data_IF_236994679582
#
_entry.id   IF_236994679582
#
_cell.length_a   1.000
_cell.length_b   1.000
_cell.length_c   1.000
_cell.angle_alpha   90.00
_cell.angle_beta   90.00
_cell.angle_gamma   90.00
#
_symmetry.space_group_name_H-M   'P 1'
#
loop_
_entity.id
_entity.type
_entity.pdbx_description
1 polymer ?
#
# COMPACT_ATOMS: atom_id res chain seq x y z
N UNK A 1 -12.61 -6.59 -27.59
CA UNK A 1 -13.43 -7.06 -27.99
C UNK A 1 -13.24 -7.17 -29.60
N UNK A 2 -13.42 -8.60 -30.36
CA UNK A 2 -13.36 -8.59 -31.55
C UNK A 2 -14.52 -8.84 -32.26
N UNK A 3 -14.92 -8.00 -32.98
CA UNK A 3 -16.51 -8.23 -33.89
C UNK A 3 -15.94 -8.65 -35.55
N UNK A 4 -17.02 -9.28 -36.40
CA UNK A 4 -16.26 -9.55 -37.36
C UNK A 4 -17.61 -9.50 -37.88
N UNK A 5 -17.67 -8.55 -39.23
CA UNK A 5 -18.56 -7.84 -40.40
C UNK A 5 -18.64 -8.46 -41.63
N UNK A 6 -19.40 -9.35 -41.81
CA UNK A 6 -19.52 -9.63 -43.37
C UNK A 6 -20.03 -9.18 -44.42
N UNK A 7 -19.97 -9.04 -45.49
CA UNK A 7 -20.30 -7.92 -46.48
C UNK A 7 -21.85 -7.66 -46.56
N UNK A 8 -21.78 -6.50 -46.91
CA UNK A 8 -22.98 -5.76 -46.49
C UNK A 8 -23.42 -5.53 -45.18
N UNK A 9 -22.78 -6.29 -43.97
CA UNK A 9 -23.09 -5.72 -42.39
C UNK A 9 -22.96 -4.37 -41.87
N UNK A 10 -21.52 -3.85 -41.86
CA UNK A 10 -21.35 -2.85 -41.66
C UNK A 10 -21.65 -1.42 -42.44
N UNK A 11 -22.86 -0.26 -41.62
CA UNK A 11 -23.17 0.71 -42.54
C UNK A 11 -22.15 1.63 -43.86
N UNK A 12 -20.77 1.06 -43.35
CA UNK A 12 -19.80 1.73 -44.31
C UNK A 12 -18.63 0.89 -45.57
N UNK A 13 -19.62 -0.67 -45.29
CA UNK A 13 -19.05 -1.68 -46.63
C UNK A 13 -17.94 -2.03 -45.75
N UNK A 14 -17.12 -1.80 -43.89
CA UNK A 14 -16.12 -2.81 -44.06
C UNK A 14 -16.41 -4.46 -43.96
N UNK A 15 -15.69 -5.27 -44.09
CA UNK A 15 -15.73 -6.58 -44.42
C UNK A 15 -14.36 -6.87 -43.27
N UNK A 16 -14.40 -7.68 -42.22
CA UNK A 16 -13.44 -7.92 -41.82
C UNK A 16 -13.46 -8.01 -40.18
N UNK A 17 -12.73 -7.95 -39.13
CA UNK A 17 -12.55 -7.84 -38.03
C UNK A 17 -12.36 -6.33 -37.76
N UNK A 18 -13.08 -6.25 -36.40
CA UNK A 18 -12.97 -4.69 -35.86
C UNK A 18 -12.41 -4.96 -33.88
N UNK A 19 -11.60 -4.63 -34.13
CA UNK A 19 -11.50 -4.79 -32.72
C UNK A 19 -11.36 -3.86 -31.68
N UNK A 20 -12.24 -3.53 -30.21
CA UNK A 20 -12.31 -2.34 -29.64
C UNK A 20 -12.14 -2.78 -28.03
N UNK A 21 -11.33 -1.98 -27.52
CA UNK A 21 -10.96 -2.06 -26.26
C UNK A 21 -11.10 -0.38 -25.31
N UNK A 22 -11.29 -0.50 -24.46
CA UNK A 22 -11.30 0.61 -23.40
C UNK A 22 -10.21 0.77 -22.27
N UNK A 23 -9.59 1.56 -22.13
CA UNK A 23 -7.72 1.50 -21.35
C UNK A 23 -7.97 2.74 -21.33
N UNK A 24 -8.05 3.15 -19.85
CA UNK A 24 -7.62 3.94 -19.14
C UNK A 24 -9.11 5.29 -19.54
N UNK A 25 -9.94 4.52 -19.80
CA UNK A 25 -11.54 5.92 -19.85
C UNK A 25 -11.36 6.07 -21.50
N UNK A 26 -10.26 5.69 -22.38
CA UNK A 26 -10.31 5.94 -24.15
C UNK A 26 -10.78 4.39 -24.47
N UNK A 27 -11.44 4.95 -25.64
CA UNK A 27 -12.06 3.62 -26.45
C UNK A 27 -10.84 3.86 -27.89
N UNK A 28 -10.14 2.34 -28.47
CA UNK A 28 -9.30 2.07 -29.14
C UNK A 28 -9.78 1.23 -30.31
N UNK A 29 -9.36 1.42 -31.21
CA UNK A 29 -10.29 0.49 -32.29
C UNK A 29 -8.79 0.31 -33.17
N UNK A 30 -9.22 -0.85 -33.84
CA UNK A 30 -8.51 -1.28 -34.43
C UNK A 30 -9.72 -2.26 -35.67
N UNK A 31 -8.72 -2.33 -37.22
CA UNK A 31 -9.63 -2.51 -38.19
C UNK A 31 -8.69 -3.56 -38.81
N UNK A 32 -9.18 -5.29 -39.22
CA UNK A 32 -8.41 -5.98 -39.81
C UNK A 32 -9.12 -6.15 -40.88
N UNK A 33 -9.08 -5.77 -42.19
CA UNK A 33 -10.06 -5.51 -43.71
C UNK A 33 -9.72 -7.06 -44.01
N UNK A 34 -10.72 -8.26 -44.43
CA UNK A 34 -10.35 -8.98 -45.26
C UNK A 34 -11.24 -8.91 -46.59
N UNK A 35 -11.33 -7.60 -47.19
CA UNK A 35 -12.14 -7.45 -48.48
C UNK A 35 -11.46 -7.50 -49.31
N UNK A 36 -9.62 -7.74 -49.83
CA UNK A 36 -9.16 -8.66 -50.47
C UNK A 36 -9.07 -9.94 -50.61
N UNK A 37 -9.47 -10.86 -49.72
CA UNK A 37 -9.72 -12.35 -49.53
C UNK A 37 -10.41 -12.83 -50.43
N UNK A 38 -9.99 -14.25 -51.49
CA UNK A 38 -10.95 -14.52 -52.85
C UNK A 38 -12.36 -15.20 -52.07
N UNK A 39 -12.14 -15.62 -50.92
CA UNK A 39 -13.67 -16.04 -50.36
C UNK A 39 -13.61 -15.11 -49.01
N UNK A 40 -14.74 -15.17 -48.21
CA UNK A 40 -15.21 -14.89 -46.89
C UNK A 40 -15.18 -15.59 -46.03
N UNK A 41 -14.99 -17.06 -46.21
CA UNK A 41 -14.90 -18.63 -45.85
C UNK A 41 -13.75 -18.78 -44.43
N UNK A 42 -13.64 -18.86 -43.58
CA UNK A 42 -12.87 -19.25 -42.38
C UNK A 42 -11.81 -20.20 -42.92
N UNK A 43 -12.17 -21.14 -44.18
CA UNK A 43 -10.85 -21.79 -45.00
C UNK A 43 -9.83 -20.89 -45.17
N UNK A 44 -10.22 -19.62 -46.00
CA UNK A 44 -9.52 -18.77 -46.74
C UNK A 44 -8.34 -18.37 -45.54
N UNK A 45 -7.09 -18.43 -46.31
CA UNK A 45 -5.47 -17.85 -45.69
C UNK A 45 -5.56 -16.79 -45.04
N UNK A 46 -5.94 -15.45 -45.76
CA UNK A 46 -6.09 -14.13 -45.70
C UNK A 46 -7.43 -13.83 -44.87
N UNK A 47 -8.59 -14.43 -44.45
CA UNK A 47 -9.31 -14.29 -43.38
C UNK A 47 -8.51 -15.21 -42.34
N UNK A 48 -7.98 -16.24 -42.26
CA UNK A 48 -7.28 -16.93 -41.17
C UNK A 48 -6.49 -15.87 -40.50
N UNK A 49 -5.39 -15.22 -41.35
CA UNK A 49 -4.27 -14.22 -41.01
C UNK A 49 -5.03 -13.29 -40.41
N UNK A 50 -5.96 -12.35 -41.12
CA UNK A 50 -6.54 -10.97 -40.28
C UNK A 50 -7.37 -11.40 -39.21
N UNK A 51 -8.04 -12.51 -38.72
CA UNK A 51 -8.26 -13.33 -37.76
C UNK A 51 -7.33 -12.98 -36.39
N UNK A 52 -6.22 -13.76 -36.48
CA UNK A 52 -4.96 -13.67 -35.59
C UNK A 52 -4.32 -12.52 -35.58
N UNK A 53 -4.85 -11.52 -36.42
CA UNK A 53 -4.22 -10.23 -36.24
C UNK A 53 -4.93 -9.40 -35.07
N UNK A 54 -6.25 -9.79 -35.43
CA UNK A 54 -7.33 -9.45 -34.52
C UNK A 54 -7.11 -9.42 -33.23
N UNK A 55 -6.82 -10.85 -32.91
CA UNK A 55 -6.57 -11.73 -31.87
C UNK A 55 -5.56 -10.94 -31.05
N UNK A 56 -4.42 -11.53 -32.00
CA UNK A 56 -3.23 -10.74 -31.38
C UNK A 56 -3.18 -9.23 -30.36
N UNK A 57 -3.94 -8.42 -31.47
CA UNK A 57 -4.35 -7.06 -31.14
C UNK A 57 -5.33 -6.82 -29.57
N UNK A 58 -5.95 -8.33 -29.54
CA UNK A 58 -7.04 -8.09 -28.69
C UNK A 58 -6.23 -8.30 -27.15
N UNK A 59 -4.96 -9.21 -27.17
CA UNK A 59 -4.54 -10.08 -26.66
C UNK A 59 -3.42 -8.44 -25.91
N UNK A 60 -3.18 -8.18 -26.87
CA UNK A 60 -1.83 -6.74 -26.62
C UNK A 60 -2.30 -5.63 -25.66
N UNK A 61 -3.75 -5.54 -25.82
CA UNK A 61 -4.05 -4.42 -25.47
C UNK A 61 -5.27 -4.84 -24.04
N UNK A 62 -5.09 -6.18 -23.57
CA UNK A 62 -5.67 -7.20 -22.40
C UNK A 62 -4.26 -6.90 -21.56
N UNK A 63 -2.79 -7.22 -22.30
CA UNK A 63 -1.89 -7.20 -21.79
C UNK A 63 -1.59 -5.98 -21.16
N UNK A 64 -1.45 -4.64 -21.43
CA UNK A 64 -1.38 -3.41 -21.49
C UNK A 64 -2.83 -2.76 -20.33
N UNK A 65 -3.71 -3.04 -20.65
CA UNK A 65 -4.63 -3.17 -19.48
C UNK A 65 -4.25 -3.74 -18.10
N UNK A 66 -3.97 -5.17 -18.13
CA UNK A 66 -3.78 -5.50 -17.18
C UNK A 66 -2.12 -4.75 -16.52
N UNK A 67 -1.26 -4.32 -17.20
CA UNK A 67 -0.20 -3.79 -16.54
C UNK A 67 -0.31 -2.55 -16.13
N UNK A 68 -1.13 -1.80 -16.49
CA UNK A 68 -1.85 -0.49 -16.10
C UNK A 68 -2.35 -0.51 -14.59
N UNK A 69 -3.47 -1.86 -14.48
CA UNK A 69 -4.07 -1.90 -13.44
C UNK A 69 -3.45 -2.52 -12.52
N UNK A 70 -2.24 -2.96 -12.20
CA UNK A 70 -1.11 -3.23 -11.89
C UNK A 70 -0.27 -2.72 -11.19
N UNK A 71 0.59 -1.46 -11.90
CA UNK A 71 0.89 -0.33 -11.68
C UNK A 71 0.01 0.42 -11.01
N UNK A 72 -1.04 0.77 -11.23
CA UNK A 72 -1.98 1.42 -10.19
C UNK A 72 -2.30 1.26 -9.21
N UNK A 73 -2.38 -0.60 -9.07
CA UNK A 73 -2.54 -0.79 -7.86
C UNK A 73 -1.65 -1.20 -6.83
N UNK A 74 -0.01 -0.71 -7.26
CA UNK A 74 1.18 -0.73 -6.63
C UNK A 74 1.79 0.91 -6.23
N UNK A 75 1.04 1.96 -7.30
CA UNK A 75 1.60 3.40 -7.28
C UNK A 75 0.42 4.47 -6.34
N UNK A 76 -0.56 3.93 -6.13
CA UNK A 76 -1.71 4.94 -5.96
C UNK A 76 -2.73 4.49 -4.94
N UNK A 77 -3.35 5.24 -4.10
CA UNK A 77 -4.39 5.00 -3.35
C UNK A 77 -5.35 4.25 -4.28
N UNK A 78 -6.18 3.26 -3.55
CA UNK A 78 -7.91 3.08 -4.19
C UNK A 78 -8.49 4.38 -4.04
N UNK A 79 -9.10 4.68 -4.79
CA UNK A 79 -10.35 6.13 -5.03
C UNK A 79 -11.22 5.59 -4.16
N UNK A 80 -11.79 4.94 -3.72
CA UNK A 80 -12.32 4.98 -2.28
C UNK A 80 -11.69 4.88 -1.13
N UNK A 81 -10.06 4.77 -0.91
CA UNK A 81 -9.41 4.84 0.48
C UNK A 81 -10.16 6.44 0.59
N UNK A 82 -10.69 6.44 2.16
CA UNK A 82 -10.76 7.71 2.77
C UNK A 82 -9.35 8.55 3.05
N UNK A 83 -9.47 9.98 2.41
CA UNK A 83 -8.49 10.63 2.75
C UNK A 83 -7.45 10.49 4.06
N UNK A 84 -6.56 10.87 3.82
CA UNK A 84 -5.69 10.73 5.30
C UNK A 84 -5.03 9.05 5.71
N UNK A 85 -6.18 8.34 4.99
CA UNK A 85 -5.66 6.57 5.23
C UNK A 85 -4.88 5.81 4.46
N UNK A 86 -4.69 6.20 3.37
CA UNK A 86 -4.16 5.96 2.00
C UNK A 86 -2.31 6.27 2.65
N UNK A 87 -1.81 5.26 2.01
CA UNK A 87 -0.10 5.09 2.03
C UNK A 87 0.28 4.87 0.21
N UNK A 88 -0.25 4.67 -0.30
CA UNK A 88 -0.48 5.18 -1.91
C UNK A 88 -0.04 3.70 -2.49
N UNK A 89 -0.66 3.36 -1.82
CA UNK A 89 -0.94 1.60 -3.03
C UNK A 89 -2.29 1.49 -2.82
N UNK A 90 -2.74 0.35 -3.16
CA UNK A 90 -4.54 -0.03 -2.97
C UNK A 90 -4.29 -1.42 -2.09
N UNK A 91 -5.86 -1.39 -1.38
CA UNK A 91 -5.50 -2.96 -0.46
C UNK A 91 -4.34 -2.44 1.14
N UNK A 92 -3.91 -1.71 1.37
CA UNK A 92 -2.95 -1.25 2.35
C UNK A 92 -2.98 0.61 2.63
N UNK A 93 -3.60 0.45 4.22
CA UNK A 93 -4.06 1.80 4.56
C UNK A 93 -3.45 1.66 6.48
N UNK A 94 -3.76 2.86 6.47
CA UNK A 94 -3.43 2.99 7.86
C UNK A 94 -4.90 3.45 8.72
N UNK A 95 -5.12 3.09 9.98
CA UNK A 95 -6.30 3.07 10.59
C UNK A 95 -6.24 2.94 12.09
N UNK A 96 -7.87 3.69 12.75
CA UNK A 96 -7.72 2.97 14.13
C UNK A 96 -8.73 2.30 14.17
N UNK A 97 -9.04 1.55 14.56
CA UNK A 97 -9.81 0.75 15.29
C UNK A 97 -10.76 0.91 16.91
N UNK A 98 -12.02 1.27 17.08
CA UNK A 98 -12.36 1.00 18.07
C UNK A 98 -12.52 -0.74 18.28
N UNK A 99 -12.14 -0.69 19.87
CA UNK A 99 -12.09 -2.13 20.66
C UNK A 99 -12.61 -1.63 22.06
N UNK A 100 -13.92 -1.51 22.14
CA UNK A 100 -14.80 -1.56 23.73
C UNK A 100 -14.35 0.08 23.38
N UNK A 101 -13.45 0.69 24.39
CA UNK A 101 -13.44 2.40 25.32
C UNK A 101 -11.70 2.45 24.16
N UNK A 102 -11.39 1.41 23.99
CA UNK A 102 -9.81 1.78 23.01
C UNK A 102 -9.75 2.16 21.85
N UNK A 103 -8.70 3.19 21.33
CA UNK A 103 -8.50 3.23 19.54
C UNK A 103 -7.37 3.03 19.78
N UNK A 104 -7.29 1.28 18.61
CA UNK A 104 -6.02 0.95 18.65
C UNK A 104 -5.38 1.44 17.16
N UNK A 105 -4.45 1.96 17.04
CA UNK A 105 -3.64 2.20 15.88
C UNK A 105 -3.27 0.68 15.34
N UNK A 106 -3.51 0.70 13.92
CA UNK A 106 -2.97 -0.29 12.64
C UNK A 106 -2.73 0.20 11.50
N UNK A 107 -1.91 -0.78 10.88
CA UNK A 107 -1.79 -0.85 8.92
C UNK A 107 -3.20 -1.94 9.09
N UNK A 108 -4.07 -1.51 8.09
CA UNK A 108 -5.23 -2.53 7.25
C UNK A 108 -4.69 -3.53 6.52
N UNK A 109 -4.54 -4.30 5.64
CA UNK A 109 -4.66 -5.15 4.35
C UNK A 109 -5.80 -5.80 4.02
N UNK A 110 -6.37 -5.18 3.09
CA UNK A 110 -7.31 -5.80 2.23
C UNK A 110 -7.67 -7.31 2.01
N UNK A 111 -8.44 -8.13 1.94
CA UNK A 111 -8.07 -9.47 1.73
C UNK A 111 -9.14 -9.31 0.63
N UNK A 112 -8.59 -10.60 -0.35
CA UNK A 112 -9.34 -11.30 -1.20
C UNK A 112 -10.70 -11.90 -0.57
N UNK A 113 -11.26 -11.61 -1.76
CA UNK A 113 -12.43 -12.47 -1.34
C UNK A 113 -12.41 -14.34 -1.25
N UNK A 114 -12.95 -14.89 -0.68
CA UNK A 114 -13.04 -16.15 -0.04
C UNK A 114 -13.23 -16.87 -1.72
N UNK A 115 -12.98 -18.72 -1.81
CA UNK A 115 -13.31 -19.05 -2.64
C UNK A 115 -14.69 -19.32 -3.13
N UNK A 116 -15.32 -18.54 -2.24
CA UNK A 116 -16.69 -18.72 -2.74
C UNK A 116 -17.25 -17.09 -3.39
N UNK A 117 -15.99 -16.18 -3.41
CA UNK A 117 -16.46 -14.92 -3.84
C UNK A 117 -16.98 -14.26 -2.68
N UNK A 118 -16.52 -14.53 -1.28
CA UNK A 118 -17.24 -13.84 -0.13
C UNK A 118 -16.44 -12.73 0.47
N UNK A 119 -16.61 -11.79 0.45
CA UNK A 119 -15.99 -10.96 1.09
C UNK A 119 -15.28 -10.96 2.52
N UNK A 120 -14.04 -10.55 2.56
CA UNK A 120 -13.41 -10.91 4.07
C UNK A 120 -13.14 -9.85 4.75
N UNK A 121 -13.26 -9.68 5.90
CA UNK A 121 -12.02 -8.38 6.86
C UNK A 121 -10.68 -8.56 6.28
N UNK A 122 -10.85 -7.36 6.77
CA UNK A 122 -9.13 -6.63 6.67
C UNK A 122 -8.32 -7.47 7.61
N UNK A 123 -7.43 -8.01 7.15
CA UNK A 123 -6.14 -8.22 8.34
C UNK A 123 -5.65 -7.15 8.97
N UNK A 124 -5.58 -6.87 10.21
CA UNK A 124 -5.18 -5.65 11.50
C UNK A 124 -3.60 -6.12 11.60
N UNK A 125 -2.74 -5.36 11.56
CA UNK A 125 -1.69 -5.13 12.11
C UNK A 125 -1.08 -3.83 12.91
N UNK A 126 -1.91 -4.54 14.31
CA UNK A 126 -1.56 -3.37 15.55
C UNK A 126 -0.28 -3.30 16.17
N UNK A 127 0.33 -2.15 17.08
CA UNK A 127 1.43 -2.35 17.41
C UNK A 127 1.67 -2.51 18.98
N UNK A 128 0.72 -3.50 19.34
CA UNK A 128 0.59 -3.77 20.82
C UNK A 128 1.59 -4.66 21.40
N UNK A 129 2.24 -5.94 20.55
CA UNK A 129 3.39 -6.13 20.56
C UNK A 129 4.75 -6.15 19.71
N UNK A 130 4.79 -5.13 18.90
CA UNK A 130 5.89 -5.23 18.03
C UNK A 130 6.29 -3.65 17.22
N UNK A 131 7.25 -3.45 17.52
CA UNK A 131 7.64 -1.89 17.15
C UNK A 131 7.35 -1.69 15.87
N UNK A 132 7.38 -0.33 15.15
CA UNK A 132 6.83 0.34 14.28
C UNK A 132 7.14 -0.18 12.99
N UNK A 133 8.54 -0.31 13.11
CA UNK A 133 9.21 -0.64 11.71
C UNK A 133 8.67 -2.23 11.46
N UNK A 134 8.51 -2.95 12.59
CA UNK A 134 8.02 -4.23 11.73
C UNK A 134 7.16 -4.71 11.78
N UNK A 135 5.82 -4.02 12.12
CA UNK A 135 4.67 -3.94 12.07
C UNK A 135 4.25 -3.70 10.33
N UNK A 136 5.07 -2.61 10.29
CA UNK A 136 5.24 -2.17 8.54
C UNK A 136 5.61 -3.41 7.99
N UNK A 137 6.59 -4.12 8.42
CA UNK A 137 7.43 -5.42 7.61
C UNK A 137 6.18 -6.20 7.55
N UNK A 138 5.49 -6.96 8.71
CA UNK A 138 4.59 -7.62 8.80
C UNK A 138 3.64 -7.21 7.58
N UNK A 139 2.79 -5.83 7.79
CA UNK A 139 1.93 -5.73 7.35
C UNK A 139 1.97 -5.62 5.09
N UNK A 140 3.22 -5.05 4.87
CA UNK A 140 3.65 -5.17 3.66
C UNK A 140 4.05 -6.55 3.07
N UNK A 141 4.88 -7.31 3.81
CA UNK A 141 4.96 -8.91 3.75
C UNK A 141 3.60 -9.40 3.36
N UNK A 142 2.62 -9.24 4.14
CA UNK A 142 0.99 -10.26 4.03
C UNK A 142 0.57 -8.96 2.39
N UNK A 143 0.60 -8.19 2.98
CA UNK A 143 -0.22 -7.45 1.29
C UNK A 143 0.56 -7.89 0.03
N UNK A 144 1.93 -7.83 0.09
CA UNK A 144 2.83 -8.71 -1.59
C UNK A 144 1.86 -9.98 -1.39
N UNK A 145 2.01 -10.83 -0.40
CA UNK A 145 1.43 -12.27 -0.36
C UNK A 145 0.13 -12.31 -1.03
N UNK A 146 -0.46 -11.74 -0.50
CA UNK A 146 -2.14 -11.55 -0.51
C UNK A 146 -2.44 -11.47 -1.86
N UNK A 147 -1.77 -10.00 -2.30
CA UNK A 147 -2.27 -9.88 -4.10
C UNK A 147 -1.03 -10.40 -4.76
N UNK A 148 -0.07 -11.21 -4.68
CA UNK A 148 0.49 -11.66 -5.84
C UNK A 148 1.33 -10.24 -6.41
N UNK A 149 1.73 -9.76 -5.73
CA UNK A 149 2.87 -8.47 -5.82
C UNK A 149 4.11 -8.79 -6.00
N UNK A 150 4.65 -8.19 -7.29
CA UNK A 150 6.22 -8.42 -7.16
C UNK A 150 7.02 -8.33 -6.09
N UNK A 151 8.07 -8.79 -6.22
CA UNK A 151 9.54 -8.63 -5.36
C UNK A 151 9.56 -7.56 -5.32
N UNK A 152 9.87 -6.73 -6.23
CA UNK A 152 10.15 -5.19 -6.56
C UNK A 152 9.73 -4.67 -5.99
N UNK A 153 8.36 -4.29 -6.10
CA UNK A 153 7.68 -3.50 -5.41
C UNK A 153 7.25 -3.84 -3.92
N UNK A 154 7.18 -4.82 -3.68
CA UNK A 154 7.93 -5.00 -1.86
C UNK A 154 8.17 -4.38 -1.77
N UNK A 155 10.05 -4.78 -1.93
CA UNK A 155 10.41 -3.72 -1.45
C UNK A 155 10.90 -2.24 -1.57
N UNK A 156 10.40 -2.23 -2.61
CA UNK A 156 10.10 -0.39 -2.86
C UNK A 156 9.44 0.08 -1.30
N UNK A 157 8.71 -0.73 -1.34
CA UNK A 157 7.43 -0.23 -0.18
C UNK A 157 8.37 -0.30 1.04
N UNK A 158 9.13 -1.82 1.73
CA UNK A 158 9.83 -1.81 2.19
C UNK A 158 11.01 -1.09 2.75
N UNK A 159 11.41 -0.71 1.86
CA UNK A 159 12.88 0.28 1.80
C UNK A 159 11.84 2.03 2.07
N UNK A 160 10.70 2.45 2.13
CA UNK A 160 9.61 3.06 2.19
C UNK A 160 8.93 3.47 3.31
N UNK A 161 9.33 3.16 4.84
CA UNK A 161 8.51 2.90 5.72
C UNK A 161 8.08 4.42 6.07
N UNK A 162 6.40 4.41 6.36
CA UNK A 162 5.87 6.02 6.42
C UNK A 162 6.43 6.28 7.65
N UNK A 163 6.19 7.62 8.36
CA UNK A 163 6.79 8.37 9.24
C UNK A 163 5.55 7.99 9.87
N UNK A 164 5.65 7.80 11.65
CA UNK A 164 4.90 7.77 12.49
C UNK A 164 3.92 8.65 13.11
N UNK A 165 4.54 9.71 12.30
CA UNK A 165 3.99 11.20 12.58
C UNK A 165 2.45 11.34 11.22
N UNK A 166 2.12 10.06 10.42
CA UNK A 166 1.31 9.74 9.68
C UNK A 166 0.11 9.64 10.53
N UNK A 167 0.18 9.14 11.93
CA UNK A 167 -1.10 8.36 12.86
C UNK A 167 -1.90 9.40 13.39
N UNK A 168 -0.63 10.36 14.03
CA UNK A 168 -1.07 12.11 14.16
C UNK A 168 -2.18 12.73 13.47
N UNK A 169 -1.94 12.84 12.44
CA UNK A 169 -2.42 13.47 11.11
C UNK A 169 -4.04 12.73 11.31
N UNK A 170 -3.82 11.89 11.32
CA UNK A 170 -4.69 10.33 11.00
C UNK A 170 -5.60 10.68 12.17
N UNK A 171 -5.27 10.56 13.14
CA UNK A 171 -6.04 11.03 14.51
C UNK A 171 -6.56 12.29 14.67
N UNK A 172 -6.56 13.30 14.19
CA UNK A 172 -6.79 14.55 13.83
C UNK A 172 -7.92 15.11 13.12
N UNK A 173 -7.71 14.14 12.18
CA UNK A 173 -8.37 13.71 10.95
C UNK A 173 -10.26 13.42 11.32
N UNK A 174 -9.43 11.99 12.19
CA UNK A 174 -10.61 11.15 12.48
C UNK A 174 -11.72 12.13 13.13
N UNK A 175 -11.17 12.76 14.35
CA UNK A 175 -11.67 13.76 15.64
C UNK A 175 -12.31 14.66 14.51
N UNK A 176 -11.91 15.14 13.31
CA UNK A 176 -12.68 16.30 12.88
C UNK A 176 -14.08 15.42 12.13
N UNK A 177 -13.75 13.92 12.01
CA UNK A 177 -15.14 13.41 11.25
C UNK A 177 -16.14 12.96 12.67
N UNK A 178 -15.70 13.36 13.53
CA UNK A 178 -16.55 13.02 14.32
C UNK A 178 -16.33 11.97 15.43
N UNK A 179 -15.20 11.33 15.64
CA UNK A 179 -14.33 10.78 16.56
C UNK A 179 -14.07 11.24 17.68
N UNK A 180 -13.77 10.45 18.61
CA UNK A 180 -12.65 11.28 20.41
C UNK A 180 -11.47 10.09 20.33
N UNK A 181 -10.91 10.20 19.21
CA UNK A 181 -9.60 9.36 19.79
C UNK A 181 -8.66 9.77 20.79
N UNK A 182 -7.91 9.46 21.60
CA UNK A 182 -7.68 10.06 22.66
C UNK A 182 -5.78 9.75 22.23
N UNK A 183 -4.90 10.38 23.02
CA UNK A 183 -3.27 10.80 22.42
C UNK A 183 -3.13 9.71 22.70
N UNK A 184 -3.33 9.08 23.94
CA UNK A 184 -2.60 7.74 24.38
C UNK A 184 -2.57 6.83 23.52
N UNK A 185 -3.93 6.58 22.46
CA UNK A 185 -3.85 6.03 21.53
C UNK A 185 -2.66 5.84 20.57
N UNK A 186 -1.49 6.97 20.39
CA UNK A 186 -0.38 7.03 19.63
C UNK A 186 0.76 6.18 20.57
N UNK A 187 0.65 6.20 21.72
CA UNK A 187 1.74 5.75 22.54
C UNK A 187 2.29 4.41 22.26
N UNK A 188 2.29 3.47 21.88
CA UNK A 188 2.49 2.13 20.98
C UNK A 188 3.06 2.70 19.50
N UNK A 189 2.49 3.55 18.39
CA UNK A 189 2.93 4.06 17.49
C UNK A 189 4.56 4.63 17.56
N UNK A 190 4.52 5.71 18.67
CA UNK A 190 6.29 5.79 19.01
C UNK A 190 7.24 5.12 20.06
N UNK A 191 6.43 4.07 20.44
CA UNK A 191 7.44 3.21 21.45
C UNK A 191 8.39 3.35 21.09
N UNK A 192 8.79 2.66 19.51
CA UNK A 192 10.05 2.29 19.11
C UNK A 192 11.63 3.67 19.07
N UNK A 193 10.14 4.97 18.51
CA UNK A 193 11.35 6.59 18.51
C UNK A 193 11.48 6.92 20.25
N UNK A 194 10.91 6.42 21.11
CA UNK A 194 10.87 6.78 22.34
C UNK A 194 11.81 5.89 22.92
N UNK A 195 12.17 4.74 22.90
CA UNK A 195 13.20 3.62 22.88
C UNK A 195 14.51 3.93 22.71
N UNK A 196 14.34 4.19 21.68
CA UNK A 196 15.53 5.02 20.79
C UNK A 196 16.56 6.23 21.18
N UNK A 197 15.49 7.39 21.87
CA UNK A 197 15.81 8.25 22.40
C UNK A 197 16.35 7.82 23.94
N UNK A 198 15.65 7.14 24.45
CA UNK A 198 16.38 6.73 26.07
C UNK A 198 17.57 5.82 25.81
N UNK A 199 17.69 4.97 24.77
CA UNK A 199 18.95 4.52 24.25
C UNK A 199 20.09 5.14 24.47
N UNK A 200 20.22 6.69 23.53
CA UNK A 200 21.06 7.78 23.09
C UNK A 200 20.78 8.22 24.51
N UNK A 201 20.50 8.67 25.15
CA UNK A 201 20.10 9.40 26.46
C UNK A 201 20.99 8.83 27.65
N UNK A 202 20.55 7.69 27.99
CA UNK A 202 21.10 6.34 29.19
C UNK A 202 22.76 6.56 29.26
N UNK A 203 23.19 7.04 28.23
CA UNK A 203 24.97 7.43 28.51
C UNK A 203 25.07 8.74 29.42
N UNK A 204 24.38 8.88 28.76
CA UNK A 204 25.09 10.81 29.48
C UNK A 204 24.46 10.90 30.45
N UNK A 205 23.40 10.24 30.86
CA UNK A 205 22.72 10.45 32.10
C UNK A 205 23.43 9.14 33.28
N UNK A 206 24.45 7.96 32.96
CA UNK A 206 25.14 7.64 33.66
C UNK A 206 26.05 8.26 33.92
N UNK A 207 26.58 8.89 33.17
CA UNK A 207 27.79 9.68 33.27
C UNK A 207 27.32 11.05 34.24
N UNK A 208 26.42 11.88 34.16
CA UNK A 208 25.64 12.77 34.57
C UNK A 208 25.58 12.17 36.56
N UNK A 209 24.68 11.15 36.44
CA UNK A 209 24.34 10.54 37.70
C UNK A 209 26.28 9.62 38.30
N UNK A 210 26.74 10.10 38.05
CA UNK A 210 28.33 8.99 38.58
C UNK A 210 29.19 10.81 38.89
N UNK A 211 28.89 11.60 38.04
CA UNK A 211 29.60 12.63 38.53
C UNK A 211 28.78 13.55 39.85
N UNK A 212 27.82 13.38 39.90
CA UNK A 212 26.96 13.83 41.31
C UNK A 212 27.09 13.19 42.12
N UNK A 213 27.02 11.65 42.33
CA UNK A 213 27.74 10.71 43.25
C UNK A 213 28.96 11.17 44.21
N UNK A 214 29.97 11.12 42.63
CA UNK A 214 31.19 11.57 42.89
C UNK A 214 31.77 13.10 43.90
N UNK A 215 30.65 14.02 43.08
CA UNK A 215 30.74 15.40 43.94
C UNK A 215 30.12 15.41 45.28
N UNK A 216 28.63 15.02 45.53
CA UNK A 216 28.42 13.96 46.72
C UNK A 216 29.26 13.45 48.03
N UNK A 217 29.88 12.44 47.13
CA UNK A 217 30.75 12.18 48.24
C UNK A 217 32.17 13.24 48.82
N UNK A 218 32.61 13.74 47.42
CA UNK A 218 33.68 14.76 47.81
C UNK A 218 33.42 15.71 48.59
N UNK A 219 31.68 16.14 48.75
CA UNK A 219 31.47 17.22 49.60
C UNK A 219 31.30 16.36 51.00
N UNK A 220 30.87 15.19 51.22
CA UNK A 220 31.23 14.45 52.55
C UNK A 220 32.65 14.57 53.23
N UNK A 221 33.12 14.35 52.78
CA UNK A 221 34.67 13.89 52.99
C UNK A 221 35.14 15.60 53.40
N UNK A 222 34.68 16.45 52.55
CA UNK A 222 35.43 17.95 52.89
C UNK A 222 34.41 18.45 54.16
N UNK A 223 33.35 17.65 54.21
CA UNK A 223 32.50 18.45 55.66
C UNK A 223 33.06 17.97 56.85
N UNK A 224 33.79 16.29 56.66
CA UNK A 224 33.99 15.83 57.49
C UNK A 224 35.47 15.97 58.23
N UNK A 225 36.60 16.73 56.72
CA UNK A 225 37.87 17.20 58.09
C UNK A 225 37.89 18.74 58.39
N UNK A 226 36.88 19.68 58.29
CA UNK A 226 36.34 20.91 58.96
C UNK A 226 36.16 20.67 59.98
N UNK A 227 35.35 19.55 60.57
CA UNK A 227 34.65 19.09 61.94
C UNK A 227 36.13 18.34 62.71
N UNK A 228 36.88 17.85 62.32
CA UNK A 228 38.16 17.29 63.10
C UNK A 228 39.11 18.46 63.20
N UNK A 229 38.86 19.62 62.74
CA UNK A 229 39.95 20.78 63.08
C UNK A 229 39.45 21.77 63.76
N UNK A 230 38.27 22.20 64.73
CA UNK A 230 37.84 22.85 65.45
C UNK A 230 37.80 21.91 66.81
#
# INVERSE_FOLDING_TARGET
>A
MIEYFAPGEHPRGFVGFLVTARIDGHTRKATFSTRTASSQEKSNLWVQYQWLSAVGMDLEWKIEKRERHYQRFVTSDHPDTRPGRGLGVHGLTAAFYASGDDWIPAFSVARNPDVLGRPQADRRFTFEHAPYSAVWRDAVMFWAEEHAIEDTDRERLLTRTPEPALFSALRRRMNDEGNDIPTEALSSVYREQRDALAATRAPAQALEAALTDDLNDWQRRYKKRGESAA
#
